data_IF_413575030855
#
_entry.id   IF_413575030855
#
_cell.length_a   1.000
_cell.length_b   1.000
_cell.length_c   1.000
_cell.angle_alpha   90.00
_cell.angle_beta   90.00
_cell.angle_gamma   90.00
#
_symmetry.space_group_name_H-M   'P 1'
#
loop_
_entity.id
_entity.type
_entity.pdbx_description
1 polymer ?
#
# COMPACT_ATOMS: atom_id res chain seq x y z
N UNK A 1 30.36 -17.99 10.31
CA UNK A 1 30.48 -17.70 11.74
C UNK A 1 30.38 -15.94 11.31
N UNK A 2 30.18 -15.09 10.45
CA UNK A 2 29.96 -13.68 10.65
C UNK A 2 28.44 -13.71 10.23
N UNK A 3 27.54 -14.56 9.53
CA UNK A 3 26.74 -14.74 9.87
C UNK A 3 25.66 -14.79 10.89
N UNK A 4 26.02 -16.05 11.63
CA UNK A 4 25.23 -15.97 13.15
C UNK A 4 26.17 -14.73 13.81
N UNK A 5 26.61 -14.19 13.94
CA UNK A 5 27.73 -13.29 14.71
C UNK A 5 26.78 -12.01 14.79
N UNK A 6 26.04 -12.11 13.23
CA UNK A 6 25.16 -10.59 13.21
C UNK A 6 23.80 -10.99 13.68
N UNK A 7 23.65 -12.35 12.88
CA UNK A 7 21.86 -13.18 14.15
C UNK A 7 21.81 -12.62 15.24
N UNK A 8 23.41 -13.03 16.44
CA UNK A 8 23.07 -13.04 17.50
C UNK A 8 23.04 -11.30 18.60
N UNK A 9 23.80 -10.56 17.10
CA UNK A 9 23.43 -9.26 17.69
C UNK A 9 22.31 -8.45 17.09
N UNK A 10 21.74 -8.69 16.35
CA UNK A 10 20.66 -8.61 15.75
C UNK A 10 19.21 -9.17 17.11
N UNK A 11 19.52 -10.45 17.61
CA UNK A 11 18.99 -11.04 18.27
C UNK A 11 18.86 -10.32 19.98
N UNK A 12 20.16 -9.79 20.08
CA UNK A 12 20.44 -9.07 21.53
C UNK A 12 19.82 -7.91 21.67
N UNK A 13 19.74 -6.80 20.17
CA UNK A 13 19.08 -5.28 20.36
C UNK A 13 17.25 -5.77 20.51
N UNK A 14 16.91 -6.60 20.20
CA UNK A 14 15.46 -7.39 19.99
C UNK A 14 15.55 -8.15 21.78
N UNK A 15 16.27 -8.38 22.42
CA UNK A 15 16.31 -8.76 23.43
C UNK A 15 16.20 -7.69 24.38
N UNK A 16 17.23 -6.91 24.63
CA UNK A 16 17.16 -5.47 25.04
C UNK A 16 15.63 -4.60 24.97
N UNK A 17 14.98 -4.43 23.91
CA UNK A 17 14.11 -3.98 24.05
C UNK A 17 12.86 -4.87 24.49
N UNK A 18 13.27 -5.86 24.40
CA UNK A 18 11.51 -6.48 24.91
C UNK A 18 11.60 -6.46 26.79
N UNK A 19 12.90 -6.79 26.55
CA UNK A 19 13.70 -6.18 28.54
C UNK A 19 13.08 -4.94 28.97
N UNK A 20 13.36 -4.08 28.05
CA UNK A 20 12.98 -2.69 28.83
C UNK A 20 11.23 -2.49 28.36
N UNK A 21 10.68 -3.41 27.37
CA UNK A 21 9.14 -3.74 27.55
C UNK A 21 8.39 -4.14 29.05
N UNK A 22 9.29 -5.60 29.58
CA UNK A 22 8.80 -6.07 30.56
C UNK A 22 8.56 -5.75 31.97
N UNK A 23 9.86 -4.57 32.20
CA UNK A 23 10.33 -3.91 33.16
C UNK A 23 8.82 -2.54 33.07
N UNK A 24 8.20 -2.24 32.08
CA UNK A 24 7.30 -1.13 32.35
C UNK A 24 5.57 -2.17 32.64
N UNK A 25 5.38 -3.64 32.19
CA UNK A 25 4.29 -4.18 31.81
C UNK A 25 3.61 -4.87 33.40
N UNK A 26 4.57 -4.98 34.44
CA UNK A 26 4.80 -5.33 35.68
C UNK A 26 3.70 -4.77 36.55
N UNK A 27 3.11 -3.55 35.96
CA UNK A 27 1.47 -2.99 36.79
C UNK A 27 0.21 -3.38 36.51
N UNK A 28 0.15 -3.88 35.47
CA UNK A 28 -1.58 -3.96 35.03
C UNK A 28 -1.50 -5.39 34.27
N UNK A 29 -1.89 -6.07 35.94
CA UNK A 29 -2.48 -7.40 35.32
C UNK A 29 -4.29 -7.73 35.65
N UNK A 30 -5.00 -8.06 34.91
CA UNK A 30 -6.44 -8.32 35.12
C UNK A 30 -7.11 -7.27 33.85
N UNK A 31 -7.95 -8.39 32.61
CA UNK A 31 -8.66 -9.79 33.05
C UNK A 31 -8.58 -10.15 31.31
N UNK A 32 -8.15 -11.60 31.50
CA UNK A 32 -8.39 -11.93 29.58
C UNK A 32 -10.32 -12.54 29.97
N UNK A 33 -10.76 -12.21 28.65
CA UNK A 33 -11.72 -13.03 28.38
C UNK A 33 -11.55 -13.21 26.42
N UNK A 34 -11.70 -14.79 26.16
CA UNK A 34 -11.38 -14.63 24.93
C UNK A 34 -12.54 -14.48 24.18
N UNK A 35 -12.22 -13.61 23.03
CA UNK A 35 -13.85 -13.73 22.28
C UNK A 35 -13.12 -14.19 21.09
N UNK A 36 -12.93 -15.51 19.97
CA UNK A 36 -12.58 -15.60 18.97
C UNK A 36 -14.30 -15.42 18.00
N UNK A 37 -14.18 -13.77 17.73
CA UNK A 37 -15.13 -13.97 15.94
C UNK A 37 -15.12 -12.60 15.75
N UNK A 38 -14.39 -11.39 16.09
CA UNK A 38 -14.58 -10.22 15.56
C UNK A 38 -13.77 -10.09 14.50
N UNK A 39 -14.40 -9.94 13.29
CA UNK A 39 -13.57 -9.46 11.57
C UNK A 39 -13.41 -8.22 11.92
N UNK A 40 -13.10 -7.47 12.78
CA UNK A 40 -12.76 -5.88 13.23
C UNK A 40 -11.44 -5.55 13.32
N UNK A 41 -10.82 -5.03 12.47
CA UNK A 41 -9.65 -4.45 13.32
C UNK A 41 -9.53 -3.93 14.49
N UNK A 42 -8.59 -4.20 15.39
CA UNK A 42 -8.15 -4.09 16.75
C UNK A 42 -7.96 -2.29 17.39
N UNK A 43 -7.13 -2.14 16.22
CA UNK A 43 -7.30 -0.13 16.52
C UNK A 43 -8.19 0.34 14.82
N UNK A 44 -9.05 0.94 15.63
CA UNK A 44 -10.07 1.44 14.07
C UNK A 44 -9.52 3.03 14.06
N UNK A 45 -8.68 3.66 14.82
CA UNK A 45 -8.32 4.94 14.80
C UNK A 45 -7.86 5.15 13.22
N UNK A 46 -6.30 4.36 13.73
CA UNK A 46 -5.29 4.37 12.94
C UNK A 46 -5.55 3.90 11.60
N UNK A 47 -5.19 4.42 10.35
CA UNK A 47 -5.54 4.03 8.93
C UNK A 47 -4.03 3.33 8.16
N UNK A 48 -4.54 1.95 8.01
CA UNK A 48 -2.74 1.59 7.45
C UNK A 48 -3.43 2.32 5.65
N UNK A 49 -1.91 2.86 5.18
CA UNK A 49 -2.36 2.82 3.63
C UNK A 49 -0.90 2.02 3.03
N UNK A 50 -1.21 1.36 2.09
CA UNK A 50 -0.61 0.34 1.52
C UNK A 50 -0.46 0.75 -0.13
N UNK A 51 1.10 1.72 -0.27
CA UNK A 51 1.22 2.56 -1.60
C UNK A 51 1.52 1.87 -2.02
N UNK A 52 1.17 1.67 -3.64
CA UNK A 52 0.88 0.60 -4.87
C UNK A 52 1.00 1.34 -5.95
N UNK A 53 1.71 1.21 -6.94
CA UNK A 53 1.73 1.62 -8.40
C UNK A 53 2.90 1.09 -9.31
N UNK A 54 3.13 1.14 -10.67
CA UNK A 54 3.89 1.20 -11.88
C UNK A 54 5.50 1.65 -11.32
N UNK A 55 6.48 0.69 -11.78
CA UNK A 55 7.96 1.71 -11.25
C UNK A 55 7.69 2.91 -12.55
N UNK A 56 8.00 4.19 -11.89
CA UNK A 56 7.85 5.20 -12.28
C UNK A 56 6.70 6.28 -12.09
N UNK A 57 5.94 5.49 -11.40
CA UNK A 57 4.84 6.37 -11.15
C UNK A 57 4.80 7.55 -10.28
N UNK A 58 5.74 7.07 -9.47
CA UNK A 58 6.41 8.29 -7.92
C UNK A 58 6.14 7.80 -6.54
N UNK A 59 6.03 6.59 -6.35
CA UNK A 59 5.14 6.01 -5.15
C UNK A 59 6.38 6.41 -3.67
N UNK A 60 7.51 6.74 -4.06
CA UNK A 60 8.97 7.03 -2.77
C UNK A 60 8.19 8.92 -2.66
N UNK A 61 8.34 9.46 -4.01
CA UNK A 61 7.77 10.70 -3.97
C UNK A 61 6.77 11.04 -3.31
N UNK A 62 5.62 10.53 -3.47
CA UNK A 62 4.27 10.08 -3.15
C UNK A 62 4.48 10.10 -1.54
N UNK A 63 4.65 9.21 -0.83
CA UNK A 63 5.03 8.82 0.43
C UNK A 63 5.65 9.71 1.16
N UNK A 64 6.90 10.08 0.50
CA UNK A 64 7.44 11.97 1.28
C UNK A 64 6.34 12.71 1.78
N UNK A 65 5.88 13.24 0.29
CA UNK A 65 5.07 14.57 0.08
C UNK A 65 3.28 13.84 1.30
N UNK A 66 3.17 12.71 1.37
CA UNK A 66 2.02 12.20 2.33
C UNK A 66 2.07 12.42 3.44
N UNK A 67 3.58 12.41 4.26
CA UNK A 67 4.19 12.36 5.13
C UNK A 67 3.86 13.77 5.55
N UNK A 68 4.73 14.88 4.62
CA UNK A 68 4.90 15.93 4.94
C UNK A 68 3.38 16.46 5.40
N UNK A 69 2.10 16.16 4.10
CA UNK A 69 1.15 17.03 5.02
C UNK A 69 0.34 15.98 5.84
N UNK A 70 0.57 15.00 6.21
CA UNK A 70 -0.11 14.44 7.69
C UNK A 70 0.86 15.28 8.55
N UNK A 71 1.89 15.44 8.52
CA UNK A 71 2.52 16.73 9.43
C UNK A 71 2.10 17.70 9.55
N UNK A 72 2.09 18.73 8.66
CA UNK A 72 1.01 19.72 8.71
C UNK A 72 0.03 19.71 9.35
N UNK A 73 -0.57 18.55 9.82
CA UNK A 73 -2.01 18.77 10.24
C UNK A 73 -2.32 18.34 11.38
N UNK A 74 -0.79 18.30 12.12
CA UNK A 74 -0.42 17.81 13.54
C UNK A 74 -1.08 16.05 13.69
N UNK A 75 -0.96 15.25 12.78
CA UNK A 75 -1.48 14.16 12.79
C UNK A 75 0.62 13.11 12.77
N UNK A 76 0.22 11.95 13.47
CA UNK A 76 1.43 11.29 13.53
C UNK A 76 1.16 9.99 12.75
N UNK A 77 2.50 9.86 12.16
CA UNK A 77 2.35 8.77 10.86
C UNK A 77 3.96 7.97 10.61
N UNK A 78 3.42 6.45 10.61
CA UNK A 78 4.39 5.62 11.09
C UNK A 78 4.86 5.03 9.26
N UNK A 79 5.81 5.57 8.96
CA UNK A 79 6.56 4.75 7.58
C UNK A 79 7.28 3.58 7.27
N UNK A 80 6.71 2.62 6.96
CA UNK A 80 7.32 1.45 6.51
C UNK A 80 7.55 1.69 5.16
N UNK A 81 9.16 1.07 4.74
CA UNK A 81 9.89 0.83 3.43
C UNK A 81 9.79 -0.72 3.67
N UNK A 82 8.73 -1.28 2.44
CA UNK A 82 9.44 -2.51 1.95
C UNK A 82 9.81 -2.91 0.53
N UNK A 83 10.31 -1.70 0.31
CA UNK A 83 11.40 -1.93 -0.99
C UNK A 83 13.14 -2.32 -0.68
N UNK A 84 13.61 -3.72 -0.76
CA UNK A 84 14.83 -3.64 -0.36
C UNK A 84 15.72 -3.26 -1.30
N UNK A 85 15.08 -3.08 -2.56
CA UNK A 85 15.89 -2.53 -3.92
C UNK A 85 15.95 -1.14 -4.04
N UNK A 86 15.80 -0.31 -3.29
CA UNK A 86 15.80 0.81 -3.53
C UNK A 86 17.13 1.78 -2.74
N UNK A 87 17.97 2.52 -2.90
CA UNK A 87 19.01 2.82 -2.60
C UNK A 87 18.96 4.17 -1.54
N UNK A 88 18.33 4.87 -1.83
CA UNK A 88 17.86 5.85 -1.10
C UNK A 88 16.10 6.35 -1.11
N UNK A 89 16.05 6.34 -0.18
CA UNK A 89 14.65 7.05 0.04
C UNK A 89 14.61 8.47 0.60
N UNK A 90 13.46 8.95 0.13
CA UNK A 90 12.94 10.38 -0.16
C UNK A 90 12.89 10.87 1.25
N UNK A 91 12.56 9.81 2.53
CA UNK A 91 12.06 10.55 3.70
C UNK A 91 13.15 9.37 4.22
N UNK A 92 12.90 9.36 5.81
CA UNK A 92 13.16 9.03 7.02
C UNK A 92 12.14 7.59 7.38
N UNK A 93 12.34 6.57 7.08
CA UNK A 93 11.32 5.09 7.56
C UNK A 93 11.62 5.26 8.71
N UNK A 94 10.56 4.93 10.26
CA UNK A 94 10.63 4.15 10.84
C UNK A 94 10.83 3.02 11.32
N UNK A 95 10.25 2.03 9.64
CA UNK A 95 10.72 0.68 9.70
C UNK A 95 11.11 0.50 8.68
N UNK A 96 12.07 0.31 7.81
CA UNK A 96 13.08 -0.55 7.00
C UNK A 96 13.29 -2.10 6.58
N UNK A 97 12.85 -2.19 5.29
CA UNK A 97 13.48 -3.96 5.31
C UNK A 97 14.69 -3.94 5.39
N UNK A 98 15.46 -3.16 4.63
CA UNK A 98 16.69 -3.14 4.30
C UNK A 98 17.58 -2.94 5.48
N UNK A 99 17.25 -2.59 6.78
CA UNK A 99 17.59 -3.13 8.42
C UNK A 99 17.60 -4.40 8.88
N UNK A 100 16.70 -5.53 8.11
CA UNK A 100 16.75 -6.47 8.25
C UNK A 100 17.22 -7.54 7.50
N UNK A 101 17.37 -7.44 6.24
CA UNK A 101 17.53 -8.13 4.96
C UNK A 101 18.58 -7.06 4.53
N UNK A 102 19.83 -8.32 4.14
CA UNK A 102 20.76 -7.45 2.76
C UNK A 102 20.23 -7.86 1.35
N UNK A 103 19.54 -7.28 0.96
CA UNK A 103 19.25 -7.44 -0.89
C UNK A 103 20.09 -8.17 -1.44
N UNK A 104 21.78 -7.47 -1.83
CA UNK A 104 22.52 -7.57 -2.27
C UNK A 104 22.94 -8.70 -2.26
N UNK A 105 23.25 -9.07 -0.73
CA UNK A 105 23.95 -10.62 -0.17
C UNK A 105 23.07 -11.46 -0.61
N UNK A 106 21.62 -11.59 -0.27
CA UNK A 106 20.29 -12.29 -0.73
C UNK A 106 20.94 -12.82 -1.96
N UNK A 107 21.00 -11.76 -3.11
CA UNK A 107 20.83 -11.67 -4.71
C UNK A 107 22.14 -12.80 -4.69
N UNK A 108 23.26 -12.66 -4.39
CA UNK A 108 24.33 -13.25 -4.62
C UNK A 108 24.48 -14.57 -4.20
N UNK A 109 24.10 -14.83 -2.87
CA UNK A 109 24.13 -15.95 -2.38
C UNK A 109 23.11 -17.47 -2.74
N UNK A 110 21.69 -16.37 -3.49
CA UNK A 110 21.06 -17.56 -3.67
C UNK A 110 21.07 -17.43 -5.11
N UNK A 111 21.91 -16.74 -6.22
CA UNK A 111 22.36 -16.55 -7.32
C UNK A 111 20.95 -16.28 -7.77
N UNK A 112 20.07 -15.11 -7.64
CA UNK A 112 18.77 -14.67 -7.94
C UNK A 112 19.01 -13.56 -8.75
N UNK A 113 17.73 -13.16 -9.66
CA UNK A 113 17.94 -12.09 -10.05
C UNK A 113 17.09 -10.82 -9.23
N UNK A 114 17.17 -9.59 -10.43
CA UNK A 114 16.59 -8.86 -8.83
C UNK A 114 15.63 -8.91 -8.30
N UNK A 115 13.94 -9.45 -9.15
CA UNK A 115 12.79 -9.57 -9.03
C UNK A 115 12.61 -10.80 -7.93
N UNK A 116 13.44 -11.72 -8.28
CA UNK A 116 13.42 -13.11 -7.18
C UNK A 116 13.89 -12.81 -5.56
N UNK A 117 15.26 -11.69 -6.05
CA UNK A 117 15.70 -11.39 -4.68
C UNK A 117 14.76 -10.65 -4.11
N UNK A 118 14.22 -9.61 -4.44
CA UNK A 118 13.22 -8.56 -3.85
C UNK A 118 12.20 -9.64 -3.07
N UNK A 119 11.47 -10.14 -3.77
CA UNK A 119 10.72 -11.58 -3.44
C UNK A 119 11.10 -12.30 -2.19
N UNK A 120 12.28 -13.13 -2.11
CA UNK A 120 12.54 -13.18 -1.18
C UNK A 120 13.01 -12.04 0.02
N UNK A 121 13.85 -11.24 -0.21
CA UNK A 121 13.63 -10.56 1.08
C UNK A 121 12.70 -10.41 1.86
N UNK A 122 11.20 -10.05 0.64
CA UNK A 122 9.78 -9.87 1.43
C UNK A 122 9.44 -11.24 1.90
N UNK A 123 9.94 -12.76 1.56
CA UNK A 123 9.53 -13.50 2.30
C UNK A 123 10.45 -13.48 3.82
N UNK A 124 11.78 -13.44 4.00
CA UNK A 124 12.32 -13.34 5.07
C UNK A 124 11.73 -12.26 5.67
N UNK A 125 11.02 -10.96 5.56
CA UNK A 125 10.78 -10.05 6.02
C UNK A 125 9.60 -10.47 7.02
N UNK A 126 8.64 -11.14 5.68
CA UNK A 126 7.39 -11.96 6.27
C UNK A 126 7.04 -12.23 7.53
N UNK A 127 8.11 -13.69 7.53
CA UNK A 127 8.82 -14.23 8.83
C UNK A 127 8.56 -13.23 10.26
N UNK A 128 9.08 -12.53 9.82
CA UNK A 128 9.41 -11.51 11.42
C UNK A 128 8.04 -10.53 11.43
N UNK A 129 7.01 -10.54 11.06
CA UNK A 129 5.63 -9.82 10.62
C UNK A 129 5.12 -9.51 12.29
N UNK A 130 5.34 -10.50 12.64
CA UNK A 130 4.36 -10.42 14.26
C UNK A 130 5.54 -9.40 15.21
N UNK A 131 6.49 -9.70 15.08
CA UNK A 131 7.16 -8.48 15.57
C UNK A 131 7.08 -6.86 15.37
N UNK A 132 6.99 -6.71 13.90
CA UNK A 132 6.69 -5.43 13.36
C UNK A 132 4.75 -5.34 13.94
N UNK A 133 4.33 -6.11 13.86
CA UNK A 133 2.74 -5.82 14.56
C UNK A 133 2.81 -5.68 16.34
N UNK A 134 3.22 -6.18 16.84
CA UNK A 134 3.42 -5.43 18.08
C UNK A 134 4.38 -4.51 18.55
N UNK A 135 5.49 -3.97 17.38
CA UNK A 135 5.57 -2.65 17.52
C UNK A 135 4.76 -1.76 17.15
N UNK A 136 3.53 -2.21 16.35
CA UNK A 136 2.82 -0.89 15.87
C UNK A 136 1.18 -1.11 16.52
N UNK A 137 1.39 -2.34 17.78
CA UNK A 137 -0.15 -2.46 18.68
C UNK A 137 0.74 -1.43 19.74
N UNK A 138 1.80 -1.41 20.11
CA UNK A 138 2.24 -0.28 21.14
C UNK A 138 2.32 1.14 21.30
N UNK A 139 2.03 1.38 20.10
CA UNK A 139 1.54 2.72 19.72
C UNK A 139 0.34 3.46 19.36
N UNK A 140 -0.03 4.18 20.46
CA UNK A 140 -1.01 4.38 20.60
C UNK A 140 -2.04 5.49 20.08
N UNK A 141 -0.73 6.54 19.61
CA UNK A 141 -0.96 7.65 18.97
C UNK A 141 -0.89 8.13 17.69
N UNK A 142 -1.10 6.98 16.91
CA UNK A 142 -0.54 6.76 15.33
C UNK A 142 -2.30 7.57 14.94
N UNK A 143 -1.82 8.13 14.00
CA UNK A 143 -3.13 8.42 12.61
C UNK A 143 -2.78 7.37 11.63
N UNK A 144 -1.91 7.66 11.15
CA UNK A 144 -1.88 6.68 9.49
C UNK A 144 -0.38 5.85 10.11
N UNK A 145 -0.49 4.53 9.34
CA UNK A 145 0.65 3.76 9.09
C UNK A 145 0.95 4.40 7.19
N UNK A 146 1.80 4.03 6.61
CA UNK A 146 1.94 4.51 5.37
C UNK A 146 3.66 3.41 4.87
N UNK A 147 2.54 2.30 4.03
CA UNK A 147 3.34 1.03 4.00
C UNK A 147 4.16 1.52 2.09
N UNK A 148 5.22 1.80 2.05
CA UNK A 148 5.51 1.76 1.02
C UNK A 148 6.47 0.36 0.25
N UNK A 149 5.69 0.34 -0.66
CA UNK A 149 5.90 -1.17 -1.70
C UNK A 149 6.87 -1.31 -2.55
N UNK A 150 7.52 -2.27 -3.13
CA UNK A 150 8.33 -2.54 -3.83
C UNK A 150 8.02 -2.21 -5.46
N UNK A 151 9.07 -1.26 -6.48
CA UNK A 151 8.34 -0.70 -7.44
C UNK A 151 8.08 -1.52 -8.14
N UNK A 152 8.37 -2.97 -8.10
CA UNK A 152 7.56 -3.96 -9.20
C UNK A 152 6.55 -4.36 -8.22
N UNK A 153 5.12 -3.80 -8.90
CA UNK A 153 3.80 -3.84 -8.07
C UNK A 153 3.23 -5.70 -7.92
N UNK A 154 4.15 -6.46 -9.08
CA UNK A 154 4.08 -8.05 -9.34
C UNK A 154 4.45 -8.44 -8.28
N UNK A 155 5.57 -8.01 -7.52
CA UNK A 155 6.52 -9.20 -6.58
C UNK A 155 5.85 -8.68 -5.11
N UNK A 156 4.91 -7.66 -5.23
CA UNK A 156 4.24 -7.63 -3.73
C UNK A 156 2.69 -8.08 -4.10
N UNK A 157 1.95 -7.44 -5.02
CA UNK A 157 0.89 -7.94 -4.96
C UNK A 157 0.39 -9.81 -5.33
N UNK A 158 0.90 -10.28 -6.09
CA UNK A 158 1.26 -11.22 -6.43
C UNK A 158 2.13 -12.43 -5.38
N UNK A 159 2.62 -12.36 -5.03
CA UNK A 159 2.99 -13.15 -3.93
C UNK A 159 2.44 -13.25 -2.56
N UNK A 160 2.83 -14.56 -2.26
CA UNK A 160 2.52 -14.85 -0.80
C UNK A 160 2.60 -14.04 0.22
N UNK A 161 4.14 -13.36 0.45
CA UNK A 161 4.44 -12.37 1.56
C UNK A 161 3.82 -10.99 1.50
N UNK A 162 3.46 -10.69 0.28
CA UNK A 162 3.00 -9.14 0.21
C UNK A 162 1.27 -9.96 0.97
N UNK A 163 0.87 -10.76 0.83
CA UNK A 163 -0.65 -11.64 0.85
C UNK A 163 -0.77 -11.21 2.41
N UNK A 164 0.13 -11.91 3.28
CA UNK A 164 0.30 -12.48 4.36
C UNK A 164 0.77 -11.02 5.22
N UNK A 165 1.49 -9.85 4.41
CA UNK A 165 1.62 -8.58 5.35
C UNK A 165 0.62 -7.46 5.29
N UNK A 166 -0.20 -7.80 4.01
CA UNK A 166 -1.15 -6.68 3.94
C UNK A 166 -2.40 -7.31 4.88
N UNK A 167 -2.30 -8.64 4.96
CA UNK A 167 -3.71 -9.53 5.43
C UNK A 167 -3.43 -9.34 7.90
N UNK A 168 -2.14 -9.34 7.54
CA UNK A 168 -1.78 -9.08 8.89
C UNK A 168 -2.11 -7.59 9.65
N UNK A 169 -1.57 -6.94 8.93
CA UNK A 169 -1.87 -5.09 8.85
C UNK A 169 -3.94 -4.73 8.76
N UNK A 170 -4.08 -5.86 7.88
CA UNK A 170 -5.40 -5.39 7.64
C UNK A 170 -6.56 -5.64 9.15
N UNK A 171 -6.21 -7.02 9.87
CA UNK A 171 -6.63 -7.39 10.90
C UNK A 171 -6.39 -6.60 12.48
N UNK A 172 -5.40 -5.55 12.64
CA UNK A 172 -5.16 -4.58 13.67
C UNK A 172 -6.01 -3.53 12.56
N UNK A 173 -5.59 -2.90 12.06
CA UNK A 173 -5.74 -1.29 11.33
C UNK A 173 -6.53 -1.36 10.14
N UNK A 174 -7.46 -0.70 10.07
CA UNK A 174 -8.53 -0.64 8.66
C UNK A 174 -7.34 0.04 7.85
N UNK A 175 -7.23 -0.67 6.76
CA UNK A 175 -6.57 -0.81 5.68
C UNK A 175 -6.98 -0.54 4.30
N UNK A 176 -6.37 0.55 3.55
CA UNK A 176 -6.40 0.61 2.31
C UNK A 176 -5.89 0.97 1.36
N UNK A 177 -5.48 0.47 0.09
CA UNK A 177 -4.55 0.26 -1.25
C UNK A 177 -5.04 1.88 -2.07
N UNK A 178 -3.61 2.46 -1.95
CA UNK A 178 -3.65 3.24 -2.45
C UNK A 178 -2.71 3.37 -3.92
N UNK A 179 -3.46 2.76 -5.03
CA UNK A 179 -2.99 3.03 -6.24
C UNK A 179 -2.56 4.10 -7.27
N UNK A 180 -1.19 4.34 -7.67
CA UNK A 180 -0.80 5.41 -8.08
C UNK A 180 -0.58 4.81 -9.26
N UNK A 181 -1.11 6.01 -10.19
CA UNK A 181 -1.39 6.15 -11.67
C UNK A 181 -0.59 7.59 -12.33
N UNK A 182 0.31 6.63 -13.09
CA UNK A 182 1.38 8.08 -13.23
C UNK A 182 -0.02 9.00 -14.59
N UNK A 183 -0.37 9.84 -14.41
CA UNK A 183 -1.43 10.79 -15.44
C UNK A 183 -0.90 11.04 -16.95
N UNK A 184 0.24 11.63 -17.02
CA UNK A 184 0.74 11.95 -18.03
C UNK A 184 0.76 10.13 -19.20
N UNK A 185 1.32 9.08 -18.65
CA UNK A 185 0.80 8.02 -19.21
C UNK A 185 -0.33 7.37 -19.48
N UNK A 186 -1.22 7.89 -18.81
CA UNK A 186 -2.79 7.49 -19.13
C UNK A 186 -3.46 8.20 -20.07
N UNK A 187 -2.50 9.34 -20.86
CA UNK A 187 -3.08 9.82 -21.79
C UNK A 187 -3.71 9.08 -23.35
N UNK A 188 -3.18 7.90 -23.21
CA UNK A 188 -3.50 6.72 -24.06
C UNK A 188 -4.80 5.81 -23.37
N UNK A 189 -5.62 5.79 -24.22
CA UNK A 189 -6.90 5.02 -23.95
C UNK A 189 -6.96 3.60 -23.59
N UNK A 190 -5.88 3.43 -24.17
CA UNK A 190 -5.29 1.47 -23.67
C UNK A 190 -4.53 1.29 -22.90
N UNK A 191 -3.39 2.10 -22.46
CA UNK A 191 -2.66 2.54 -21.16
C UNK A 191 -3.84 2.84 -20.20
N UNK A 192 -4.29 3.32 -19.86
CA UNK A 192 -5.52 3.92 -18.93
C UNK A 192 -6.28 2.89 -18.60
N UNK A 193 -6.82 1.75 -19.54
CA UNK A 193 -7.48 0.76 -19.25
C UNK A 193 -6.57 -0.58 -19.01
N UNK A 194 -5.50 -0.80 -19.28
CA UNK A 194 -4.84 -1.33 -18.71
C UNK A 194 -4.21 -1.47 -17.07
N UNK A 195 -3.97 0.11 -16.70
CA UNK A 195 -4.04 0.92 -15.38
C UNK A 195 -5.09 -0.16 -14.86
N UNK A 196 -6.62 0.42 -15.50
CA UNK A 196 -6.90 0.33 -14.66
C UNK A 196 -7.92 -1.40 -14.45
N UNK A 197 -7.81 -1.91 -15.16
CA UNK A 197 -7.69 -3.35 -15.02
C UNK A 197 -6.84 -3.85 -13.89
N UNK A 198 -5.56 -3.46 -13.95
CA UNK A 198 -4.77 -4.03 -13.05
C UNK A 198 -4.88 -3.18 -11.14
N UNK A 199 -5.53 -2.15 -11.72
CA UNK A 199 -6.23 -1.98 -10.06
C UNK A 199 -7.99 -2.94 -10.05
N UNK A 200 -7.88 -2.92 -10.70
CA UNK A 200 -9.06 -4.06 -10.45
C UNK A 200 -8.76 -5.84 -9.36
N UNK A 201 -7.88 -5.90 -10.55
CA UNK A 201 -7.30 -7.40 -10.04
C UNK A 201 -6.50 -6.77 -9.11
N UNK A 202 -6.27 -6.20 -8.34
CA UNK A 202 -5.43 -5.75 -6.86
C UNK A 202 -6.50 -6.14 -6.12
N UNK A 203 -7.69 -5.08 -6.31
CA UNK A 203 -8.25 -4.84 -5.57
C UNK A 203 -9.30 -6.40 -4.99
N UNK A 204 -9.49 -7.19 -6.32
CA UNK A 204 -10.16 -8.51 -5.90
C UNK A 204 -9.38 -9.67 -5.36
N UNK A 205 -7.89 -9.68 -5.25
CA UNK A 205 -7.32 -10.19 -4.95
C UNK A 205 -6.47 -10.16 -3.39
N UNK A 206 -6.56 -8.69 -2.77
CA UNK A 206 -5.92 -8.19 -2.00
C UNK A 206 -7.44 -8.37 -0.65
N UNK A 207 -8.55 -8.44 -1.90
CA UNK A 207 -9.54 -7.96 -1.03
C UNK A 207 -9.80 -6.31 0.17
N UNK A 208 -8.93 -5.74 0.04
CA UNK A 208 -8.85 -4.90 0.68
C UNK A 208 -9.84 -3.53 -0.12
N UNK A 209 -10.34 -2.04 0.35
CA UNK A 209 -10.48 -0.94 -0.21
C UNK A 209 -9.66 -0.37 -1.19
N UNK A 210 -9.90 0.05 -2.14
CA UNK A 210 -8.83 0.85 -3.32
C UNK A 210 -9.59 2.35 -3.33
N UNK A 211 -8.42 3.26 -3.08
CA UNK A 211 -8.41 4.55 -3.64
C UNK A 211 -7.13 4.64 -4.96
N UNK A 212 -7.74 4.86 -5.73
CA UNK A 212 -7.12 5.59 -7.17
C UNK A 212 -6.30 7.01 -7.16
N UNK A 213 -5.10 6.88 -6.82
CA UNK A 213 -4.35 8.56 -6.84
C UNK A 213 -3.79 8.89 -8.52
N UNK A 214 -4.31 9.77 -9.20
CA UNK A 214 -3.77 10.02 -10.38
C UNK A 214 -2.63 10.96 -10.09
N UNK A 215 -1.39 10.83 -10.49
CA UNK A 215 -0.09 11.50 -9.82
C UNK A 215 0.42 12.36 -10.71
N UNK A 216 0.90 13.32 -10.78
CA UNK A 216 1.69 14.31 -11.57
C UNK A 216 0.59 15.32 -12.49
N UNK A 217 -0.09 15.71 -11.69
CA UNK A 217 -1.22 16.51 -12.55
C UNK A 217 -0.72 17.44 -12.43
N UNK A 218 0.80 18.69 -12.19
CA UNK A 218 1.20 19.61 -12.50
C UNK A 218 1.69 19.11 -13.84
N UNK A 219 2.19 18.67 -14.07
CA UNK A 219 2.60 17.99 -15.70
C UNK A 219 1.44 17.51 -16.67
N UNK A 220 0.45 16.95 -16.65
CA UNK A 220 -0.56 16.86 -17.40
C UNK A 220 -2.02 17.38 -16.82
N UNK A 221 -2.27 18.33 -16.98
CA UNK A 221 -3.90 19.01 -16.87
C UNK A 221 -4.59 18.47 -17.77
N UNK A 222 -4.77 17.34 -17.86
CA UNK A 222 -5.53 16.63 -19.14
C UNK A 222 -6.56 16.51 -18.81
N UNK A 223 -7.72 17.08 -18.84
CA UNK A 223 -9.23 16.58 -17.96
C UNK A 223 -9.38 15.04 -18.92
N UNK A 224 -8.89 14.66 -20.02
CA UNK A 224 -9.56 13.51 -20.59
C UNK A 224 -9.89 12.42 -20.02
N UNK A 225 -8.67 11.83 -18.82
CA UNK A 225 -8.71 10.63 -18.24
C UNK A 225 -9.48 10.72 -17.06
N UNK A 226 -10.41 11.95 -16.32
CA UNK A 226 -10.67 12.22 -15.65
C UNK A 226 -12.23 12.25 -16.13
N UNK A 227 -12.88 12.47 -17.19
CA UNK A 227 -13.27 12.13 -18.72
C UNK A 227 -13.83 10.73 -18.65
N UNK A 228 -12.99 9.70 -19.28
CA UNK A 228 -13.01 8.17 -19.02
C UNK A 228 -13.49 7.45 -17.77
N UNK A 229 -13.12 8.39 -16.76
CA UNK A 229 -13.70 7.58 -15.02
C UNK A 229 -14.81 8.03 -14.89
N UNK A 230 -15.73 9.52 -15.33
CA UNK A 230 -16.94 9.61 -15.42
C UNK A 230 -17.83 8.81 -16.52
N UNK A 231 -17.13 9.08 -17.77
CA UNK A 231 -18.13 9.17 -19.21
C UNK A 231 -16.97 7.75 -19.82
N UNK A 232 -17.43 6.51 -19.92
CA UNK A 232 -17.25 5.43 -20.15
C UNK A 232 -17.31 5.28 -21.72
N UNK A 233 -18.67 5.88 -22.26
CA UNK A 233 -18.81 5.66 -23.85
C UNK A 233 -17.76 6.36 -24.48
N UNK A 234 -17.78 7.97 -24.33
CA UNK A 234 -16.49 8.69 -24.40
C UNK A 234 -14.83 7.89 -24.75
N UNK A 235 -14.59 6.93 -23.87
CA UNK A 235 -13.78 6.27 -24.28
C UNK A 235 -13.82 5.18 -25.20
N UNK A 236 -15.16 4.28 -24.95
CA UNK A 236 -15.70 3.66 -26.49
C UNK A 236 -15.39 4.29 -27.81
N UNK A 237 -15.75 5.38 -28.46
CA UNK A 237 -15.98 5.87 -28.84
C UNK A 237 -14.44 6.33 -29.55
N UNK A 238 -13.51 6.43 -28.32
CA UNK A 238 -11.90 6.28 -29.53
C UNK A 238 -11.32 5.53 -29.47
N UNK A 239 -11.61 4.12 -29.12
CA UNK A 239 -11.16 2.66 -29.48
C UNK A 239 -11.98 2.07 -31.07
N UNK A 240 -12.91 2.57 -30.98
CA UNK A 240 -13.43 2.11 -32.44
C UNK A 240 -13.17 2.44 -33.66
N UNK A 241 -12.22 3.08 -33.73
CA UNK A 241 -11.49 3.40 -35.18
C UNK A 241 -10.61 2.23 -35.76
N UNK A 242 -10.51 0.92 -35.30
CA UNK A 242 -9.85 -0.47 -35.95
C UNK A 242 -11.07 -1.34 -35.54
N UNK A 243 -11.71 -1.68 -36.51
CA UNK A 243 -12.10 -2.90 -36.88
C UNK A 243 -11.69 -4.33 -36.99
N UNK A 244 -10.95 -4.93 -35.54
CA UNK A 244 -10.40 -5.76 -35.32
C UNK A 244 -10.73 -6.95 -34.07
N UNK A 245 -10.97 -7.88 -33.90
CA UNK A 245 -11.16 -8.83 -32.98
C UNK A 245 -11.09 -8.30 -31.74
N UNK A 246 -9.77 -7.36 -31.44
CA UNK A 246 -9.47 -6.57 -30.61
C UNK A 246 -10.24 -6.10 -29.66
N UNK A 247 -10.83 -5.54 -30.54
CA UNK A 247 -11.96 -4.27 -30.52
C UNK A 247 -13.39 -4.68 -30.06
N UNK A 248 -13.83 -6.16 -30.26
CA UNK A 248 -14.70 -6.74 -29.68
C UNK A 248 -14.31 -7.51 -28.30
N UNK A 249 -13.39 -7.94 -28.20
CA UNK A 249 -13.07 -8.46 -26.76
C UNK A 249 -12.54 -7.03 -25.78
N UNK A 250 -12.03 -6.21 -26.03
CA UNK A 250 -12.09 -5.29 -25.07
C UNK A 250 -13.03 -4.22 -25.02
N UNK A 251 -14.46 -4.79 -25.86
CA UNK A 251 -15.64 -4.45 -25.71
C UNK A 251 -16.12 -4.46 -24.57
N UNK A 252 -16.34 -6.36 -24.49
CA UNK A 252 -17.37 -7.14 -23.59
C UNK A 252 -15.94 -7.03 -22.32
N UNK A 253 -14.96 -6.62 -22.39
CA UNK A 253 -13.95 -6.48 -20.77
C UNK A 253 -14.23 -5.30 -20.57
N UNK A 254 -14.77 -3.79 -21.09
CA UNK A 254 -15.23 -2.59 -21.45
C UNK A 254 -16.59 -2.56 -20.18
N UNK A 255 -17.55 -3.31 -20.55
CA UNK A 255 -18.21 -3.86 -19.63
C UNK A 255 -18.45 -4.34 -17.86
N UNK A 256 -17.34 -4.87 -18.07
CA UNK A 256 -17.02 -4.88 -16.70
C UNK A 256 -16.55 -4.14 -15.72
N UNK A 257 -16.20 -3.06 -16.63
CA UNK A 257 -15.12 -1.90 -15.92
C UNK A 257 -15.99 -1.05 -16.12
N UNK A 258 -17.36 -1.05 -16.21
CA UNK A 258 -18.11 0.03 -16.26
C UNK A 258 -18.75 0.66 -14.69
N UNK A 259 -18.70 -1.43 -14.08
CA UNK A 259 -19.79 -1.22 -12.87
C UNK A 259 -18.57 -1.13 -11.65
N UNK A 260 -17.48 -1.24 -12.01
CA UNK A 260 -16.07 -0.51 -11.38
C UNK A 260 -15.58 0.06 -11.16
N UNK A 261 -16.25 1.49 -12.66
CA UNK A 261 -16.00 2.69 -12.58
C UNK A 261 -16.41 3.38 -11.49
N UNK A 262 -17.93 2.73 -11.11
CA UNK A 262 -19.30 3.48 -10.49
C UNK A 262 -18.64 3.63 -9.24
N UNK A 263 -17.98 2.54 -8.89
CA UNK A 263 -17.73 2.08 -7.45
C UNK A 263 -16.32 2.56 -6.85
N UNK A 264 -15.24 3.10 -7.39
CA UNK A 264 -14.18 3.12 -7.37
C UNK A 264 -14.03 4.55 -7.01
N UNK A 265 -13.13 4.80 -5.65
CA UNK A 265 -12.84 6.41 -5.42
C UNK A 265 -11.36 6.79 -5.92
N UNK A 266 -11.42 7.49 -6.42
CA UNK A 266 -10.19 8.19 -7.22
C UNK A 266 -9.88 9.63 -6.91
N UNK A 267 -8.60 10.05 -6.86
CA UNK A 267 -8.32 11.19 -6.55
C UNK A 267 -7.11 12.02 -7.51
N UNK A 268 -7.17 13.36 -7.76
CA UNK A 268 -5.86 13.76 -8.40
C UNK A 268 -4.93 14.53 -7.35
N UNK A 269 -3.62 14.29 -7.36
CA UNK A 269 -2.19 14.22 -6.75
C UNK A 269 -1.33 15.09 -7.52
N UNK A 270 -0.88 16.23 -7.03
CA UNK A 270 0.40 16.08 -7.36
C UNK A 270 1.76 15.65 -6.59
N UNK A 271 2.70 14.84 -6.26
CA UNK A 271 3.62 14.68 -5.43
C UNK A 271 4.66 15.96 -5.24
N UNK A 272 5.03 16.81 -5.94
CA UNK A 272 5.77 17.35 -6.82
C UNK A 272 5.26 18.70 -5.61
N UNK A 273 3.96 19.34 -5.78
CA UNK A 273 3.59 20.64 -5.56
C UNK A 273 2.63 20.46 -4.02
N UNK A 274 2.27 19.54 -3.41
CA UNK A 274 1.33 18.85 -2.77
C UNK A 274 -0.52 18.97 -3.20
N UNK A 275 -0.67 19.27 -4.37
CA UNK A 275 -2.12 19.65 -4.97
C UNK A 275 -2.94 18.01 -4.46
N UNK A 276 -3.62 18.62 -3.83
CA UNK A 276 -5.03 17.22 -3.48
C UNK A 276 -4.58 16.32 -2.70
N UNK A 277 -3.49 16.33 -2.01
CA UNK A 277 -3.44 15.86 -0.56
C UNK A 277 -4.51 15.92 0.77
N UNK A 278 -4.73 17.08 0.48
CA UNK A 278 -5.84 17.43 1.96
C UNK A 278 -6.88 16.05 1.42
N UNK A 279 -7.53 16.18 0.04
CA UNK A 279 -8.58 15.29 -0.66
C UNK A 279 -8.36 13.56 -0.25
N UNK A 280 -6.96 14.03 -0.74
CA UNK A 280 -6.57 12.10 -0.24
C UNK A 280 -6.77 11.83 0.73
N UNK A 281 -6.12 12.35 2.09
CA UNK A 281 -6.16 12.10 3.25
C UNK A 281 -8.10 12.03 3.81
N UNK A 282 -8.81 13.35 3.72
CA UNK A 282 -10.26 13.02 3.76
C UNK A 282 -10.90 11.67 3.33
N UNK A 283 -10.60 11.60 1.69
CA UNK A 283 -10.91 10.29 1.14
C UNK A 283 -10.85 9.45 2.31
N UNK A 284 -9.42 9.03 2.50
CA UNK A 284 -9.16 7.69 3.19
C UNK A 284 -9.76 7.82 4.48
N UNK A 285 -10.15 8.74 5.40
CA UNK A 285 -10.94 8.86 6.82
C UNK A 285 -12.39 8.24 6.34
N UNK A 286 -13.29 8.86 5.18
CA UNK A 286 -14.25 8.53 4.33
C UNK A 286 -14.90 7.21 4.17
N UNK A 287 -13.30 6.71 4.15
CA UNK A 287 -13.51 5.05 2.93
C UNK A 287 -13.04 3.95 4.44
N UNK A 288 -12.58 4.65 5.47
CA UNK A 288 -12.31 3.94 7.05
C UNK A 288 -13.98 4.03 7.38
N UNK A 289 -14.22 5.11 7.55
CA UNK A 289 -15.66 5.56 8.94
C UNK A 289 -17.01 4.22 7.98
N UNK A 290 -16.64 4.20 6.52
CA UNK A 290 -17.74 3.44 6.03
C UNK A 290 -17.84 2.13 6.46
N UNK A 291 -16.22 1.39 6.23
CA UNK A 291 -15.55 0.08 6.70
C UNK A 291 -16.30 -0.55 8.03
N UNK A 292 -15.82 0.76 8.78
CA UNK A 292 -16.79 0.76 10.32
C UNK A 292 -18.18 0.29 10.42
N UNK A 293 -18.99 1.30 9.46
CA UNK A 293 -20.76 0.72 9.37
C UNK A 293 -20.79 -0.79 8.63
N UNK A 294 -20.02 -0.49 7.46
CA UNK A 294 -20.71 -2.00 7.20
C UNK A 294 -20.25 -3.28 7.81
N UNK A 295 -18.93 -3.22 8.72
CA UNK A 295 -19.23 -4.40 9.76
C UNK A 295 -19.97 -4.24 11.88
N UNK A 296 -20.55 -3.16 11.37
CA UNK A 296 -21.24 -3.08 12.82
C UNK A 296 -22.53 -3.55 12.43
N UNK A 297 -23.10 -3.55 10.50
CA UNK A 297 -24.16 -3.76 10.43
C UNK A 297 -24.04 -5.32 10.57
N UNK A 298 -23.09 -5.80 10.45
CA UNK A 298 -23.05 -7.30 9.74
C UNK A 298 -22.50 -8.39 10.55
N UNK A 299 -23.04 -7.73 12.20
CA UNK A 299 -22.93 -8.34 13.65
C UNK A 299 -24.64 -7.72 14.43
#
# INVERSE_FOLDING_TARGET
MEVEEEINKLDQKFKQASIEQEKQNSSKNETKDENKNSKLPKNMKTINLIVLGMAGSGKTTFVQKLEEEIANKDQESYIINLDPAVMDTLYEPNLDIRDTVKYKEVMVSNNLGPNGAILTCLNLFSTNIDKVISILENKTDLDFIVTDTPGQLEVFSWSASGKLISDSFSLLFPSILIYIIDMPRCSNPNTFSSNMLYALSIMYKMKLPLLIAFNKVDIAKDSKVIEWMNDYDSLQKKKKKKDDYMSTFSSSLSLLLVEFYKTIKYVKVSSKTGEGFDELIKKCVEIRDKYQDEVLETQ
#
